data_IF_195029003736
#
_entry.id   IF_195029003736
#
_cell.length_a   1.000
_cell.length_b   1.000
_cell.length_c   1.000
_cell.angle_alpha   90.00
_cell.angle_beta   90.00
_cell.angle_gamma   90.00
#
_symmetry.space_group_name_H-M   'P 1'
#
loop_
_entity.id
_entity.type
_entity.pdbx_description
1 polymer ?
#
# COMPACT_ATOMS: atom_id res chain seq x y z
N UNK A 1 13.64 13.02 -0.32
CA UNK A 1 12.85 13.32 -1.58
C UNK A 1 11.68 12.16 -1.90
N UNK A 2 10.88 12.23 -1.90
CA UNK A 2 9.82 11.04 -1.96
C UNK A 2 9.63 10.87 -3.63
N UNK A 3 9.82 8.97 -3.77
CA UNK A 3 10.03 8.41 -4.84
C UNK A 3 8.77 7.20 -4.75
N UNK A 4 8.10 6.72 -5.88
CA UNK A 4 7.15 6.19 -6.12
C UNK A 4 7.42 4.80 -7.20
N UNK A 5 7.14 3.61 -6.78
CA UNK A 5 7.33 2.79 -7.64
C UNK A 5 6.12 1.44 -7.81
N UNK A 6 5.56 1.07 -8.90
CA UNK A 6 4.80 -0.39 -8.93
C UNK A 6 5.51 -1.00 -8.73
N UNK A 7 5.10 -2.59 -7.75
CA UNK A 7 5.43 -3.12 -8.07
C UNK A 7 5.01 -4.34 -8.67
N UNK A 8 5.61 -5.92 -8.47
CA UNK A 8 4.97 -7.09 -8.71
C UNK A 8 5.06 -7.83 -8.10
N UNK A 9 4.97 -9.08 -9.00
CA UNK A 9 4.65 -10.35 -7.71
C UNK A 9 6.11 -10.23 -7.29
N UNK A 10 7.38 -10.14 -7.74
CA UNK A 10 8.30 -9.99 -7.38
C UNK A 10 8.67 -9.63 -5.73
N UNK A 11 8.09 -8.34 -5.25
CA UNK A 11 7.75 -7.27 -4.82
C UNK A 11 6.75 -8.09 -2.87
N UNK A 12 6.39 -9.17 -3.12
CA UNK A 12 5.69 -9.36 -2.05
C UNK A 12 6.40 -9.85 -0.85
N UNK A 13 7.52 -10.11 -0.46
CA UNK A 13 8.20 -10.02 0.50
C UNK A 13 8.15 -8.53 1.46
N UNK A 14 8.67 -7.55 0.28
CA UNK A 14 9.33 -6.16 0.19
C UNK A 14 7.79 -5.83 0.98
N UNK A 15 6.73 -5.91 0.01
CA UNK A 15 5.22 -5.68 0.63
C UNK A 15 4.86 -5.51 1.92
N UNK A 16 5.37 -7.55 2.02
CA UNK A 16 5.51 -7.77 3.75
C UNK A 16 6.09 -7.41 4.88
N UNK A 17 7.06 -6.79 4.90
CA UNK A 17 8.39 -6.44 5.55
C UNK A 17 7.90 -5.04 5.92
N UNK A 18 7.64 -4.41 4.96
CA UNK A 18 7.26 -3.06 5.28
C UNK A 18 5.42 -2.73 5.90
N UNK A 19 5.24 -3.42 5.16
CA UNK A 19 3.60 -3.36 5.95
C UNK A 19 4.02 -3.97 7.70
N UNK A 20 4.44 -5.06 7.93
CA UNK A 20 5.08 -5.30 9.15
C UNK A 20 5.66 -4.21 9.79
N UNK A 21 5.96 -3.37 9.75
CA UNK A 21 7.12 -1.95 10.49
C UNK A 21 5.92 -1.03 10.91
N UNK A 22 4.49 -1.17 9.90
CA UNK A 22 3.86 -0.11 9.54
C UNK A 22 2.65 -0.57 10.61
N UNK A 23 2.13 -1.64 10.74
CA UNK A 23 1.16 -2.36 11.33
C UNK A 23 1.22 -2.44 12.86
N UNK A 24 2.33 -2.70 13.89
CA UNK A 24 2.87 -3.32 14.57
C UNK A 24 2.93 -1.88 15.52
N UNK A 25 2.99 -0.53 14.89
CA UNK A 25 3.18 0.28 15.63
C UNK A 25 1.85 1.31 16.14
N UNK A 26 1.24 0.98 14.83
CA UNK A 26 -0.74 1.14 14.15
C UNK A 26 -1.08 0.71 15.43
N UNK A 27 -1.45 -0.26 15.03
CA UNK A 27 -2.80 -1.33 15.98
C UNK A 27 -2.02 -1.84 17.28
N UNK A 28 -1.14 -2.44 17.24
CA UNK A 28 -0.66 -2.94 18.66
C UNK A 28 -0.90 -2.33 19.89
N UNK A 29 -1.30 -0.95 20.23
CA UNK A 29 -1.99 -0.82 21.41
C UNK A 29 -3.57 -0.85 21.33
N UNK A 30 -3.59 -1.35 20.32
CA UNK A 30 -5.11 -1.23 19.83
C UNK A 30 -5.96 -2.30 20.13
N UNK A 31 -5.15 -3.41 19.64
CA UNK A 31 -5.57 -4.86 19.33
C UNK A 31 -4.64 -5.72 20.07
N UNK A 32 -5.08 -6.96 20.54
CA UNK A 32 -4.21 -8.01 21.22
C UNK A 32 -3.45 -8.41 20.53
N UNK A 33 -2.54 -9.43 20.52
CA UNK A 33 -1.31 -9.84 19.92
C UNK A 33 -1.85 -10.80 18.91
N UNK A 34 -2.81 -11.60 19.65
CA UNK A 34 -3.44 -12.55 18.93
C UNK A 34 -4.26 -12.11 17.80
N UNK A 35 -4.66 -11.12 17.91
CA UNK A 35 -5.78 -11.01 16.95
C UNK A 35 -4.82 -9.89 15.72
N UNK A 36 -4.12 -8.93 16.26
CA UNK A 36 -2.68 -8.13 15.44
C UNK A 36 -2.32 -9.26 14.12
N UNK A 37 -1.82 -10.75 14.69
CA UNK A 37 -1.15 -11.31 13.82
C UNK A 37 -1.90 -12.05 13.11
N UNK A 38 -3.50 -12.42 13.66
CA UNK A 38 -4.18 -13.15 12.50
C UNK A 38 -4.69 -12.01 11.77
N UNK A 39 -4.79 -10.58 11.97
CA UNK A 39 -5.35 -9.77 10.80
C UNK A 39 -4.14 -9.49 9.70
N UNK A 40 -2.97 -9.89 10.25
CA UNK A 40 -1.72 -9.20 9.40
C UNK A 40 -1.58 -10.48 8.33
N UNK A 41 -1.75 -11.74 9.38
CA UNK A 41 -1.49 -12.50 7.96
C UNK A 41 -2.71 -12.74 7.34
N UNK A 42 -3.85 -12.36 7.94
CA UNK A 42 -5.13 -12.60 6.64
C UNK A 42 -4.88 -11.80 5.19
N UNK A 43 -4.03 -10.49 5.44
CA UNK A 43 -3.70 -9.50 4.62
C UNK A 43 -2.42 -9.45 3.64
N UNK A 44 -1.55 -9.79 4.93
CA UNK A 44 -0.39 -9.72 3.96
C UNK A 44 0.54 -11.60 4.10
N UNK A 45 0.16 -11.97 4.37
CA UNK A 45 0.80 -13.49 3.94
C UNK A 45 0.85 -13.28 2.60
N UNK A 46 2.10 -14.12 2.46
CA UNK A 46 2.52 -13.98 0.64
C UNK A 46 1.73 -14.82 -0.18
N UNK A 47 0.41 -15.64 0.43
CA UNK A 47 -0.59 -16.18 -1.11
C UNK A 47 -1.47 -14.81 -0.97
N UNK A 48 -1.69 -14.17 0.61
CA UNK A 48 -2.41 -13.00 0.19
C UNK A 48 -2.17 -12.48 -0.77
N UNK A 49 -1.28 -11.40 -0.46
CA UNK A 49 -0.98 -10.61 -1.37
C UNK A 49 -0.70 -10.79 -2.88
N UNK A 50 -0.48 -11.84 -3.30
CA UNK A 50 -0.16 -12.46 -4.55
C UNK A 50 -1.94 -12.79 -5.03
N UNK A 51 -2.64 -13.14 -4.13
CA UNK A 51 -4.98 -13.31 -4.31
C UNK A 51 -5.06 -11.80 -4.72
N UNK A 52 -4.33 -11.32 -4.03
CA UNK A 52 -4.81 -9.22 -4.45
C UNK A 52 -4.70 -9.00 -5.46
N UNK A 53 -3.53 -9.41 -5.72
CA UNK A 53 -2.87 -9.01 -7.59
C UNK A 53 -3.04 -9.80 -8.58
N UNK A 54 -3.26 -10.98 -8.74
CA UNK A 54 -3.71 -11.90 -9.63
C UNK A 54 -4.85 -11.52 -10.08
N UNK A 55 -5.93 -11.94 -8.81
CA UNK A 55 -7.28 -12.35 -8.61
C UNK A 55 -8.60 -11.30 -8.50
N UNK A 56 -7.86 -10.07 -7.51
CA UNK A 56 -8.70 -9.41 -6.96
C UNK A 56 -8.20 -7.87 -7.30
N UNK A 57 -7.82 -7.74 -8.30
CA UNK A 57 -6.90 -6.56 -9.55
C UNK A 57 -6.60 -5.50 -8.62
N UNK A 58 -5.99 -5.73 -7.38
CA UNK A 58 -5.10 -4.84 -6.99
C UNK A 58 -4.00 -4.19 -7.06
N UNK A 59 -3.29 -3.12 -7.66
CA UNK A 59 -1.72 -2.87 -7.94
C UNK A 59 -1.25 -2.11 -6.71
N UNK A 60 -0.29 -2.64 -6.11
CA UNK A 60 0.38 -2.07 -5.33
C UNK A 60 1.73 -0.91 -5.76
N UNK A 61 2.07 0.15 -4.79
CA UNK A 61 2.74 0.58 -4.73
C UNK A 61 3.73 0.70 -3.86
N UNK A 62 5.15 1.04 -3.72
CA UNK A 62 6.04 1.62 -3.01
C UNK A 62 6.59 3.07 -3.16
N UNK A 63 6.36 3.58 -1.91
CA UNK A 63 6.62 5.21 -1.64
C UNK A 63 8.07 4.77 -1.17
N UNK A 64 9.26 5.50 -1.75
CA UNK A 64 10.57 5.86 -1.19
C UNK A 64 10.85 7.28 -0.65
N UNK A 65 11.62 6.91 0.74
CA UNK A 65 11.73 8.35 0.88
C UNK A 65 13.66 7.92 0.63
N UNK A 66 14.10 9.30 0.09
CA UNK A 66 16.13 9.04 0.25
C UNK A 66 16.33 7.39 -0.47
N UNK A 67 15.68 6.71 -1.04
CA UNK A 67 15.68 5.40 -1.69
C UNK A 67 15.42 4.16 -0.21
N UNK A 68 14.63 4.67 0.50
CA UNK A 68 14.06 3.88 1.22
C UNK A 68 12.84 3.68 1.56
N UNK A 69 12.71 2.59 1.55
CA UNK A 69 11.15 2.08 1.55
C UNK A 69 10.21 2.78 2.78
N UNK A 70 8.99 3.62 2.35
CA UNK A 70 8.65 4.25 3.61
C UNK A 70 7.04 4.56 3.67
N UNK A 71 6.15 3.75 2.91
CA UNK A 71 5.48 3.44 2.84
C UNK A 71 4.33 2.78 1.34
N UNK A 72 3.38 2.49 1.64
CA UNK A 72 2.72 1.96 -0.18
C UNK A 72 1.48 2.23 -0.02
N UNK A 73 0.94 1.91 -1.25
CA UNK A 73 -0.32 2.30 -1.56
C UNK A 73 -1.23 0.94 -2.50
N UNK A 74 -2.33 0.70 -2.86
CA UNK A 74 -2.70 0.05 -3.03
C UNK A 74 -3.88 0.27 -3.55
N UNK A 75 -4.10 0.36 -5.14
CA UNK A 75 -5.11 0.42 -5.99
C UNK A 75 -6.19 -0.76 -6.38
N UNK A 76 -7.31 -1.27 -6.06
CA UNK A 76 -8.52 -1.82 -6.36
C UNK A 76 -9.38 -1.54 -7.93
N UNK A 77 -9.02 -1.76 -8.93
CA UNK A 77 -9.99 -1.94 -9.82
C UNK A 77 -11.47 -2.38 -9.96
N UNK A 78 -12.17 -1.79 -9.21
CA UNK A 78 -13.43 -2.79 -8.77
C UNK A 78 -14.35 -3.03 -10.18
N UNK A 79 -14.67 -2.34 -10.88
CA UNK A 79 -14.99 -1.67 -12.07
C UNK A 79 -14.38 -1.48 -13.28
N UNK A 80 -14.57 -1.60 -14.30
CA UNK A 80 -14.75 -0.59 -15.63
C UNK A 80 -14.37 0.63 -15.13
N UNK A 81 -13.44 1.45 -15.01
CA UNK A 81 -13.40 3.00 -15.02
C UNK A 81 -13.58 3.28 -13.59
N UNK A 82 -13.60 2.23 -12.81
CA UNK A 82 -14.22 2.35 -10.91
C UNK A 82 -12.79 1.83 -10.41
N UNK A 83 -12.32 2.85 -9.48
CA UNK A 83 -10.67 2.51 -8.84
C UNK A 83 -11.39 2.91 -7.14
N UNK A 84 -10.20 2.43 -6.24
CA UNK A 84 -10.41 2.16 -4.99
C UNK A 84 -9.01 2.40 -4.71
N UNK A 85 -8.68 3.27 -3.71
CA UNK A 85 -7.79 3.60 -2.84
C UNK A 85 -7.76 2.40 -1.78
N UNK A 86 -7.13 0.97 -1.84
CA UNK A 86 -7.26 0.25 -0.52
C UNK A 86 -6.58 0.37 0.63
N UNK A 87 -5.51 0.59 0.12
CA UNK A 87 -4.66 0.97 1.03
C UNK A 87 -3.61 1.93 1.30
N UNK A 88 -3.43 2.97 2.09
CA UNK A 88 -2.62 4.32 1.94
C UNK A 88 -1.76 4.14 2.99
N UNK A 89 -0.90 3.82 3.47
CA UNK A 89 -0.11 3.58 4.73
C UNK A 89 1.59 4.32 4.67
N UNK A 90 2.00 4.54 5.59
CA UNK A 90 3.38 5.46 6.04
C UNK A 90 3.57 5.02 7.11
N UNK A 91 4.66 4.86 7.06
CA UNK A 91 5.71 4.68 8.64
C UNK A 91 5.13 6.00 9.19
N UNK A 92 4.86 5.58 10.51
CA UNK A 92 4.43 6.51 11.59
C UNK A 92 5.57 7.68 11.80
N UNK A 93 7.19 7.29 11.56
CA UNK A 93 8.26 8.20 12.22
C UNK A 93 7.86 9.65 10.75
N UNK A 94 7.23 9.13 9.79
CA UNK A 94 7.14 9.88 8.69
C UNK A 94 5.80 10.84 8.41
N UNK A 95 4.96 10.52 9.74
CA UNK A 95 3.61 11.09 9.83
C UNK A 95 3.73 12.61 9.54
N UNK A 96 3.62 13.65 9.27
CA UNK A 96 3.29 14.98 9.19
C UNK A 96 4.54 15.64 8.23
N UNK A 97 5.52 14.55 7.62
CA UNK A 97 6.43 14.94 6.54
C UNK A 97 6.05 15.08 4.92
N UNK A 98 4.72 15.37 4.61
CA UNK A 98 3.95 15.29 3.85
C UNK A 98 3.71 14.17 2.58
N UNK A 99 4.24 12.86 3.79
CA UNK A 99 4.17 11.64 2.47
C UNK A 99 2.74 11.24 2.38
N UNK A 100 1.84 11.25 3.28
CA UNK A 100 0.33 10.95 2.67
C UNK A 100 0.18 11.89 1.64
N UNK A 101 0.05 13.10 1.47
CA UNK A 101 -0.28 13.63 0.44
C UNK A 101 0.63 13.13 -0.93
N UNK A 102 1.62 13.01 -0.90
CA UNK A 102 2.42 12.39 -2.19
C UNK A 102 1.95 11.41 -2.42
N UNK A 103 1.39 10.20 -1.47
CA UNK A 103 0.90 9.06 -1.93
C UNK A 103 -0.52 9.16 -2.69
N UNK A 104 -1.24 10.36 -2.00
CA UNK A 104 -2.23 10.48 -2.86
C UNK A 104 -2.36 11.14 -4.04
N UNK A 105 -1.65 12.34 -3.98
CA UNK A 105 -1.18 12.79 -5.89
C UNK A 105 -0.31 12.05 -6.40
N UNK A 106 0.14 10.77 -6.20
CA UNK A 106 0.84 10.07 -7.12
C UNK A 106 -0.42 8.73 -7.58
N UNK A 107 -1.00 8.43 -6.75
CA UNK A 107 -2.23 7.74 -7.10
C UNK A 107 -3.34 8.38 -7.93
N UNK A 108 -3.74 9.13 -7.79
CA UNK A 108 -4.42 10.24 -9.01
C UNK A 108 -3.72 10.37 -9.99
N UNK A 109 -2.39 10.32 -10.27
CA UNK A 109 -1.74 11.07 -11.29
C UNK A 109 -1.65 9.59 -12.06
N UNK A 110 -1.07 8.33 -11.37
CA UNK A 110 -1.60 6.77 -11.71
C UNK A 110 -2.97 6.99 -12.91
N UNK A 111 -4.19 6.95 -12.14
CA UNK A 111 -5.20 7.18 -12.48
C UNK A 111 -5.37 7.59 -13.70
N UNK A 112 -4.90 8.76 -13.75
CA UNK A 112 -4.99 10.14 -14.59
C UNK A 112 -4.69 9.38 -15.93
N UNK A 113 -3.36 8.74 -15.91
CA UNK A 113 -2.59 8.39 -16.08
C UNK A 113 -3.14 6.71 -17.69
N UNK A 114 -3.83 6.49 -17.14
CA UNK A 114 -4.39 4.87 -17.53
C UNK A 114 -6.08 4.98 -17.88
N UNK A 115 -6.57 6.55 -17.58
CA UNK A 115 -7.89 6.59 -17.61
C UNK A 115 -7.88 8.08 -17.97
N UNK A 116 -7.91 8.99 -19.39
CA UNK A 116 -7.46 10.32 -19.51
C UNK A 116 -8.78 10.69 -19.07
N UNK A 117 -9.95 10.54 -18.82
CA UNK A 117 -11.30 11.02 -18.44
C UNK A 117 -11.27 11.30 -17.37
N UNK A 118 -12.45 12.53 -17.26
CA UNK A 118 -12.75 13.15 -15.75
C UNK A 118 -12.88 11.78 -15.00
N UNK A 119 -12.60 12.01 -13.80
CA UNK A 119 -12.77 11.21 -12.37
C UNK A 119 -13.98 11.87 -11.61
#
# INVERSE_FOLDING_TARGET
MFSIRKTTTDDVLLIRNLASQIWEPTYGSILSREQLDYMFEMMYAPESILNQMNELHHEFFIIYKDDEPSGYLSIETVEKDLYEFQKIYSLPSLHGSGIGRFIIEQGVAYLKSIHPGPF
#
